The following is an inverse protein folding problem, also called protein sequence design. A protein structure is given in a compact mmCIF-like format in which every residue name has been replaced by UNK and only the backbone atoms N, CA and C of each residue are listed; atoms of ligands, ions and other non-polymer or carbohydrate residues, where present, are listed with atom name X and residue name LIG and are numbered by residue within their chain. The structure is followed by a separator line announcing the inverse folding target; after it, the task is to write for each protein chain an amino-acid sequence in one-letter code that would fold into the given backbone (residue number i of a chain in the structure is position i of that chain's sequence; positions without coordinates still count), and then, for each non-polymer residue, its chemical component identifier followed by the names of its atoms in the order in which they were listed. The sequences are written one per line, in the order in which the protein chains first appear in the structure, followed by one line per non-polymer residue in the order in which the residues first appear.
data_IF_954898508758
#
_entry.id   IF_954898508758
#
_cell.length_a   1.000
_cell.length_b   1.000
_cell.length_c   1.000
_cell.angle_alpha   90.00
_cell.angle_beta   90.00
_cell.angle_gamma   90.00
#
_symmetry.space_group_name_H-M   'P 1'
#
loop_
_entity.id
_entity.type
_entity.pdbx_description
1 polymer ?
#
# COMPACT_ATOMS: atom_id res chain seq x y z
N UNK A 1 -8.34 -9.20 19.10
CA UNK A 1 -7.42 -9.73 18.85
C UNK A 1 -5.74 -9.65 19.29
N UNK A 2 -5.25 -9.97 20.37
CA UNK A 2 -4.01 -9.85 20.73
C UNK A 2 -3.06 -9.48 20.07
N UNK A 3 -2.19 -8.02 20.54
CA UNK A 3 -1.05 -7.26 20.10
C UNK A 3 -0.34 -8.34 19.39
N UNK A 4 0.08 -9.24 20.59
CA UNK A 4 1.48 -10.07 20.47
C UNK A 4 1.09 -11.21 19.35
N UNK A 5 -0.39 -11.65 18.87
CA UNK A 5 -0.49 -12.34 17.95
C UNK A 5 -0.41 -11.52 16.97
N UNK A 6 -0.77 -10.45 16.25
CA UNK A 6 -0.60 -9.31 15.25
C UNK A 6 1.14 -9.11 14.88
N UNK A 7 1.68 -8.57 16.02
CA UNK A 7 3.13 -9.14 15.20
C UNK A 7 3.50 -10.02 14.82
N UNK A 8 3.77 -10.98 15.35
CA UNK A 8 3.73 -12.74 15.51
C UNK A 8 3.71 -13.13 13.48
N UNK A 9 2.07 -12.74 13.29
CA UNK A 9 1.75 -12.55 12.32
C UNK A 9 2.30 -11.89 10.81
N UNK A 10 2.21 -10.11 11.28
CA UNK A 10 2.89 -9.40 10.56
C UNK A 10 4.85 -9.95 10.56
N UNK A 11 5.49 -10.28 11.41
CA UNK A 11 6.92 -10.76 11.12
C UNK A 11 7.13 -11.74 10.43
N UNK A 12 5.94 -12.55 10.55
CA UNK A 12 5.95 -13.65 9.23
C UNK A 12 5.33 -13.93 7.95
N UNK A 13 4.54 -12.61 7.14
CA UNK A 13 4.38 -12.48 6.55
C UNK A 13 5.41 -11.40 5.72
N UNK A 14 6.15 -10.79 6.67
CA UNK A 14 7.39 -9.96 6.11
C UNK A 14 8.38 -10.98 5.93
N UNK A 15 8.76 -11.75 6.60
CA UNK A 15 9.66 -12.55 6.58
C UNK A 15 9.80 -13.67 4.98
N UNK A 16 8.62 -13.74 4.34
CA UNK A 16 8.08 -14.69 3.24
C UNK A 16 7.96 -13.66 2.42
N UNK A 17 8.47 -12.34 2.72
CA UNK A 17 8.24 -11.23 1.29
C UNK A 17 9.71 -11.13 1.81
N UNK A 18 10.90 -11.23 2.57
CA UNK A 18 11.95 -10.66 2.46
C UNK A 18 12.36 -9.36 2.73
N UNK A 19 11.12 -8.88 3.84
CA UNK A 19 11.09 -7.48 4.41
C UNK A 19 11.67 -7.65 5.32
N UNK A 20 12.43 -6.73 5.80
CA UNK A 20 13.47 -6.45 6.86
C UNK A 20 12.00 -5.77 8.30
N UNK A 21 12.14 -6.45 9.16
CA UNK A 21 10.74 -6.60 9.95
C UNK A 21 11.12 -5.21 10.84
N UNK A 22 12.34 -4.34 10.70
CA UNK A 22 12.45 -2.69 11.05
C UNK A 22 12.28 -1.75 10.13
N UNK A 23 12.32 -2.63 8.77
CA UNK A 23 11.90 -1.33 7.73
C UNK A 23 10.42 -1.20 7.80
N UNK A 24 9.77 0.26 8.10
CA UNK A 24 8.79 0.95 7.88
C UNK A 24 7.55 0.26 6.33
N UNK A 25 6.89 -0.49 6.17
CA UNK A 25 5.86 -1.13 5.14
C UNK A 25 4.83 0.30 4.83
N UNK A 26 4.37 0.66 4.08
CA UNK A 26 2.81 1.76 3.99
C UNK A 26 2.57 0.96 2.30
N UNK A 27 1.05 0.06 2.49
CA UNK A 27 0.52 -0.68 1.50
C UNK A 27 -0.73 0.71 0.98
N UNK A 28 -0.34 1.51 -0.48
CA UNK A 28 -1.28 2.08 -0.89
C UNK A 28 -2.57 1.41 -1.75
N UNK A 29 -3.63 1.49 -1.67
CA UNK A 29 -4.50 0.83 -1.97
C UNK A 29 -5.58 1.71 -2.97
N UNK A 30 -5.70 1.28 -4.25
CA UNK A 30 -7.12 2.58 -5.27
C UNK A 30 -7.89 1.69 -5.88
N UNK A 31 -9.24 2.05 -5.97
CA UNK A 31 -9.72 1.22 -7.36
C UNK A 31 -9.88 2.00 -8.16
N UNK A 32 -9.18 3.38 -7.97
CA UNK A 32 -9.97 4.17 -8.84
C UNK A 32 -8.58 3.68 -10.54
N UNK A 33 -9.42 4.93 -11.30
CA UNK A 33 -8.69 5.35 -12.65
C UNK A 33 -7.43 5.68 -12.21
N UNK A 34 -6.64 5.65 -13.14
CA UNK A 34 -5.19 5.95 -13.79
C UNK A 34 -4.90 7.30 -13.22
N UNK A 35 -5.45 8.17 -13.73
CA UNK A 35 -5.23 9.87 -13.60
C UNK A 35 -5.50 10.00 -12.39
N UNK A 36 -6.38 9.48 -11.64
CA UNK A 36 -6.33 9.69 -10.15
C UNK A 36 -5.64 9.21 -9.10
N UNK A 37 -5.05 7.73 -9.65
CA UNK A 37 -3.84 6.62 -8.58
C UNK A 37 -2.75 7.60 -8.53
N UNK A 38 -2.46 8.66 -10.23
CA UNK A 38 -1.12 9.26 -9.71
C UNK A 38 -1.05 10.64 -9.43
N UNK A 39 -2.03 11.34 -9.30
CA UNK A 39 -2.68 12.34 -8.04
C UNK A 39 -2.92 12.39 -6.62
N UNK A 40 -3.20 11.10 -6.64
CA UNK A 40 -2.86 10.59 -5.34
C UNK A 40 -1.66 10.31 -4.59
N UNK A 41 -0.71 9.57 -5.31
CA UNK A 41 0.38 9.15 -5.19
C UNK A 41 1.47 10.69 -5.00
N UNK A 42 1.14 11.40 -6.11
CA UNK A 42 1.93 12.87 -6.20
C UNK A 42 1.63 13.63 -4.92
N UNK A 43 0.52 13.70 -4.20
CA UNK A 43 0.21 14.57 -2.77
C UNK A 43 1.08 13.42 -2.05
N UNK A 44 0.92 12.15 -1.95
CA UNK A 44 1.50 10.94 -0.95
C UNK A 44 3.10 11.19 -0.63
N UNK A 45 3.69 11.83 -1.60
CA UNK A 45 4.97 12.13 -2.06
C UNK A 45 5.89 13.25 -1.21
N UNK A 46 4.85 14.43 -1.24
CA UNK A 46 4.68 15.31 -0.60
C UNK A 46 4.36 15.41 0.85
N UNK A 47 4.41 14.20 1.49
CA UNK A 47 3.69 13.72 3.11
C UNK A 47 4.90 12.45 3.28
N UNK A 48 5.74 11.71 2.81
CA UNK A 48 6.03 10.55 3.12
C UNK A 48 7.47 11.27 2.57
N UNK A 49 8.16 11.35 3.98
CA UNK A 49 9.66 11.51 3.84
C UNK A 49 10.51 10.11 4.87
N UNK A 50 11.48 9.84 4.25
CA UNK A 50 12.73 8.75 4.97
C UNK A 50 12.44 7.63 3.92
N UNK A 51 13.10 6.48 4.50
CA UNK A 51 13.05 5.24 4.11
C UNK A 51 11.98 4.10 4.37
N UNK A 52 11.38 4.61 3.50
CA UNK A 52 9.24 4.04 3.51
C UNK A 52 9.13 3.14 2.36
N UNK A 53 9.47 1.70 2.17
CA UNK A 53 8.94 0.82 1.79
C UNK A 53 7.28 1.44 1.43
N UNK A 54 6.93 1.28 0.28
CA UNK A 54 6.01 1.81 -0.22
C UNK A 54 5.19 0.29 -1.49
N UNK A 55 4.22 -0.28 -1.21
CA UNK A 55 3.56 -1.19 -1.75
C UNK A 55 2.13 -0.91 -2.53
N UNK A 56 2.06 -0.46 -3.55
CA UNK A 56 0.59 -0.15 -4.50
C UNK A 56 0.00 -1.26 -4.88
N UNK A 57 -1.31 -1.64 -4.44
CA UNK A 57 -2.45 -2.53 -4.95
C UNK A 57 -3.46 -1.75 -5.68
N UNK A 58 -3.07 -1.67 -7.57
CA UNK A 58 -4.18 -0.99 -8.28
C UNK A 58 -5.22 -2.44 -8.67
N UNK A 59 -6.33 -1.95 -8.95
CA UNK A 59 -7.60 -2.50 -9.94
C UNK A 59 -6.95 -3.35 -11.09
N UNK A 60 -7.34 -4.49 -11.01
CA UNK A 60 -7.08 -5.62 -11.67
C UNK A 60 -7.41 -5.01 -13.38
N UNK A 61 -8.30 -4.31 -13.47
CA UNK A 61 -8.86 -3.88 -15.41
C UNK A 61 -7.88 -2.72 -15.73
N UNK A 62 -6.88 -2.14 -14.72
CA UNK A 62 -6.25 -0.94 -14.94
C UNK A 62 -5.18 -1.06 -15.81
N UNK A 63 -4.80 -0.68 -17.16
CA UNK A 63 -3.49 -1.33 -18.12
C UNK A 63 -2.36 -1.08 -18.45
N UNK A 64 -2.43 0.37 -17.32
CA UNK A 64 -1.49 1.24 -17.63
C UNK A 64 0.17 0.32 -16.42
N UNK A 65 0.23 -0.89 -16.34
CA UNK A 65 0.94 -1.40 -15.90
C UNK A 65 2.18 -0.98 -15.30
N UNK A 66 3.32 -0.51 -17.12
CA UNK A 66 3.89 -0.13 -17.17
C UNK A 66 4.49 1.89 -17.38
N UNK A 67 3.28 2.34 -17.31
CA UNK A 67 3.36 3.95 -17.28
C UNK A 67 3.46 4.08 -15.63
N UNK A 68 2.80 3.12 -14.77
CA UNK A 68 2.92 3.35 -13.56
C UNK A 68 3.76 3.13 -12.78
N UNK A 69 4.77 1.88 -13.48
CA UNK A 69 6.03 1.68 -13.09
C UNK A 69 6.99 2.96 -13.08
N UNK A 70 6.94 3.17 -14.34
CA UNK A 70 7.71 4.71 -14.66
C UNK A 70 7.39 5.68 -13.65
N UNK A 71 5.90 6.09 -13.68
CA UNK A 71 5.53 7.06 -12.68
C UNK A 71 6.35 6.61 -11.17
N UNK A 72 5.95 5.40 -10.42
CA UNK A 72 6.56 4.89 -9.10
C UNK A 72 7.93 5.19 -8.98
N UNK A 73 9.17 4.70 -10.22
CA UNK A 73 10.68 4.62 -10.01
C UNK A 73 10.92 5.86 -10.20
N UNK A 74 10.08 6.64 -11.15
CA UNK A 74 10.58 8.19 -11.60
C UNK A 74 10.29 9.17 -10.61
N UNK A 75 9.52 8.93 -9.61
CA UNK A 75 9.13 10.01 -8.53
C UNK A 75 9.47 9.78 -7.24
N UNK A 76 9.21 8.56 -6.48
CA UNK A 76 8.58 7.96 -5.39
C UNK A 76 9.75 8.24 -3.82
N UNK A 77 11.26 7.15 -4.46
CA UNK A 77 11.67 7.25 -3.20
C UNK A 77 13.15 7.01 -3.75
N UNK A 78 14.13 7.85 -3.03
CA UNK A 78 15.54 7.82 -3.48
C UNK A 78 16.30 6.42 -3.27
N UNK A 79 15.49 5.01 -3.32
CA UNK A 79 16.28 4.10 -3.10
C UNK A 79 15.69 2.93 -3.15
N UNK A 80 15.44 1.75 -3.35
CA UNK A 80 14.82 0.71 -3.74
C UNK A 80 13.70 0.16 -2.47
N UNK A 81 12.31 -0.02 -2.24
CA UNK A 81 12.46 -1.32 -2.52
C UNK A 81 10.71 -1.76 -2.15
N UNK A 82 10.72 -3.33 -2.94
CA UNK A 82 9.34 -4.03 -3.09
C UNK A 82 7.89 -3.31 -3.21
N UNK A 83 8.05 -2.95 -4.39
CA UNK A 83 6.48 -2.82 -5.37
C UNK A 83 6.05 -4.73 -5.12
N UNK A 84 5.50 -5.12 -4.37
CA UNK A 84 4.57 -6.00 -4.20
C UNK A 84 3.57 -6.16 -4.87
N UNK A 85 3.64 -6.55 -6.31
CA UNK A 85 2.58 -6.83 -6.86
C UNK A 85 1.99 -8.09 -6.56
N UNK A 86 0.66 -8.00 -5.74
CA UNK A 86 0.18 -9.55 -5.19
C UNK A 86 -0.14 -9.89 -6.13
N UNK A 87 -0.12 -10.17 -7.43
CA UNK A 87 -0.96 -10.99 -8.86
C UNK A 87 0.39 -12.21 -8.37
N UNK A 88 1.91 -12.42 -7.87
CA UNK A 88 2.45 -13.72 -8.13
C UNK A 88 2.49 -14.19 -6.95
N UNK A 89 0.96 -14.82 -6.98
CA UNK A 89 1.37 -16.39 -6.60
C UNK A 89 0.93 -16.91 -5.08
N UNK A 90 2.11 -15.97 -4.41
CA UNK A 90 2.31 -16.69 -2.50
C UNK A 90 1.69 -15.64 -1.92
N UNK A 91 1.61 -14.07 -2.26
CA UNK A 91 0.85 -13.14 -0.98
C UNK A 91 -0.08 -12.36 -1.79
N UNK A 92 -1.54 -13.38 -0.62
CA UNK A 92 -2.67 -12.56 -0.75
C UNK A 92 -2.56 -11.32 0.00
N UNK A 93 -4.02 -10.81 -0.78
CA UNK A 93 -4.48 -9.35 -0.53
C UNK A 93 -4.22 -9.23 0.97
N UNK A 94 -4.65 -10.51 1.90
CA UNK A 94 -4.89 -10.44 3.21
C UNK A 94 -3.00 -10.14 3.51
N UNK A 95 -2.57 -10.94 3.05
CA UNK A 95 -0.67 -11.20 3.54
C UNK A 95 -0.15 -9.64 3.74
N UNK A 96 -0.67 -8.74 2.43
CA UNK A 96 -0.06 -7.77 2.27
C UNK A 96 -0.44 -6.75 3.16
N UNK A 97 -2.08 -6.72 3.59
CA UNK A 97 -2.38 -6.02 4.80
C UNK A 97 -1.70 -6.37 6.31
N UNK A 98 -1.38 -7.97 6.06
CA UNK A 98 -0.45 -8.00 7.72
C UNK A 98 0.34 -8.25 7.70
N UNK A 99 1.03 -7.79 6.66
CA UNK A 99 2.27 -7.57 6.71
C UNK A 99 3.01 -5.76 7.32
N UNK A 100 1.82 -5.11 6.33
CA UNK A 100 2.23 -3.67 6.63
C UNK A 100 2.09 -2.76 7.98
N UNK A 101 2.61 -1.08 8.03
CA UNK A 101 2.57 -0.83 9.27
C UNK A 101 0.87 0.04 9.29
N UNK A 102 1.02 0.31 8.34
CA UNK A 102 -0.60 1.07 7.46
C UNK A 102 -1.56 0.51 5.87
N UNK A 103 -2.48 0.78 6.02
CA UNK A 103 -3.03 0.69 4.36
C UNK A 103 -3.49 2.23 4.45
N UNK A 104 -2.73 2.95 3.46
CA UNK A 104 -3.35 4.27 3.02
C UNK A 104 -4.73 4.09 1.58
N UNK A 105 -5.56 4.45 1.56
CA UNK A 105 -6.78 4.71 0.58
C UNK A 105 -7.78 5.32 1.02
N UNK A 106 -8.40 5.67 -0.73
CA UNK A 106 -9.72 6.13 -0.14
C UNK A 106 -11.02 5.72 0.41
N UNK A 107 -11.85 7.06 0.70
CA UNK A 107 -12.99 6.58 1.19
C UNK A 107 -13.89 5.75 0.23
N UNK A 108 -14.54 4.50 1.35
CA UNK A 108 -15.48 3.71 0.21
C UNK A 108 -14.72 2.43 0.34
N UNK A 109 -13.00 2.45 0.24
CA UNK A 109 -11.74 1.35 0.05
C UNK A 109 -12.56 0.56 0.69
N UNK A 110 -13.03 -0.86 0.83
CA UNK A 110 -13.20 -2.19 1.52
C UNK A 110 -11.75 -2.29 2.09
N UNK A 111 -10.82 -2.51 1.06
CA UNK A 111 -9.97 -3.16 1.09
C UNK A 111 -8.59 -2.58 2.46
N UNK A 112 -8.96 -1.30 2.37
CA UNK A 112 -8.42 -0.19 3.27
C UNK A 112 -8.90 -0.30 4.97
N UNK A 113 -10.51 -0.34 5.16
CA UNK A 113 -11.13 -0.91 5.87
C UNK A 113 -11.44 -2.33 6.57
N UNK A 114 -11.29 -2.87 5.85
CA UNK A 114 -10.12 -4.25 6.49
C UNK A 114 -9.49 -4.48 6.74
N UNK A 115 -7.97 -3.47 6.94
CA UNK A 115 -6.70 -3.86 7.11
C UNK A 115 -7.39 -3.26 9.13
N UNK A 116 -8.09 -2.90 9.55
CA UNK A 116 -8.69 -2.97 10.84
C UNK A 116 -9.07 -4.71 11.74
N UNK A 117 -9.40 -4.94 10.90
CA UNK A 117 -9.84 -6.52 10.91
C UNK A 117 -8.87 -7.58 11.07
N UNK A 118 -7.46 -7.19 10.60
CA UNK A 118 -6.18 -8.22 11.07
C UNK A 118 -5.08 -7.27 11.97
N UNK A 119 -5.44 -6.17 12.68
CA UNK A 119 -5.22 -5.60 13.42
C UNK A 119 -4.10 -4.29 12.91
N UNK A 120 -4.37 -3.95 10.97
CA UNK A 120 -3.13 -3.06 10.67
C UNK A 120 -3.27 -1.68 10.67
N UNK A 121 -3.43 -0.58 10.36
CA UNK A 121 -3.71 0.78 10.67
C UNK A 121 -4.06 1.38 9.56
N UNK A 122 -5.75 1.65 9.06
CA UNK A 122 -5.94 2.21 8.26
C UNK A 122 -5.90 3.31 8.05
N UNK A 123 -5.71 4.46 6.92
CA UNK A 123 -5.48 5.57 6.45
C UNK A 123 -6.31 6.17 5.75
N UNK A 124 -7.97 6.46 5.89
CA UNK A 124 -8.55 7.10 4.96
C UNK A 124 -7.74 8.11 4.17
N UNK A 125 -7.60 8.37 3.23
CA UNK A 125 -6.68 9.80 2.85
C UNK A 125 -8.12 10.97 1.86
N UNK A 126 -8.11 11.89 2.38
CA UNK A 126 -8.88 12.00 1.58
C UNK A 126 -8.41 13.04 0.44
N UNK A 127 -8.09 12.93 -0.58
CA UNK A 127 -7.42 13.47 -2.26
C UNK A 127 -8.27 14.25 -2.44
N UNK A 128 -7.60 15.69 -3.14
CA UNK A 128 -8.44 16.78 -3.28
C UNK A 128 -9.13 16.71 -4.52
N UNK A 129 -9.28 15.82 -5.59
CA UNK A 129 -10.13 15.37 -6.10
C UNK A 129 -11.16 14.56 -6.06
N UNK A 130 -11.51 13.94 -4.58
CA UNK A 130 -12.56 13.38 -3.82
C UNK A 130 -12.91 14.65 -3.11
N UNK A 131 -12.85 15.58 -3.17
CA UNK A 131 -13.75 16.96 -2.47
C UNK A 131 -14.98 17.17 -2.82
N UNK A 132 -15.57 17.04 -3.98
CA UNK A 132 -17.39 17.07 -4.69
C UNK A 132 -17.47 15.70 -4.97
N UNK A 133 -18.29 14.69 -4.00
CA UNK A 133 -19.13 14.15 -3.78
C UNK A 133 -20.06 14.08 -2.75
#
# INVERSE_FOLDING_TARGET
MDEQKISEYRREYRQRMGIDPEQKLLVYWSGGELDRVVSHLGELRGVISGRILFASRLHPKQPAREEMWRLLKAGFINEPDLLLNAHNGDLTEAGLRCAADAVIGEFGSTQTYAAALVGTRPIIAQWPDNKQK
#
